data_IF_093887907505
#
_entry.id   IF_093887907505
#
_cell.length_a   1.000
_cell.length_b   1.000
_cell.length_c   1.000
_cell.angle_alpha   90.00
_cell.angle_beta   90.00
_cell.angle_gamma   90.00
#
_symmetry.space_group_name_H-M   'P 1'
#
loop_
_entity.id
_entity.type
_entity.pdbx_description
1 polymer ?
#
# COMPACT_ATOMS: atom_id res chain seq x y z
N UNK A 1 -5.71 29.75 9.00
CA UNK A 1 -5.05 28.98 7.78
C UNK A 1 -5.99 27.96 7.69
N UNK A 2 -7.17 27.94 7.02
CA UNK A 2 -7.97 26.88 6.46
C UNK A 2 -7.69 26.58 5.27
N UNK A 3 -6.68 26.12 4.73
CA UNK A 3 -6.08 26.01 2.95
C UNK A 3 -7.75 24.96 2.67
N UNK A 4 -8.40 25.61 1.96
CA UNK A 4 -9.33 24.78 1.07
C UNK A 4 -8.74 23.68 0.28
N UNK A 5 -9.00 22.49 1.22
CA UNK A 5 -8.16 21.32 0.51
C UNK A 5 -8.79 21.17 -0.47
N UNK A 6 -8.18 20.92 -1.39
CA UNK A 6 -8.85 20.69 -2.84
C UNK A 6 -9.54 19.01 -2.73
N UNK A 7 -10.27 19.25 -3.87
CA UNK A 7 -11.37 17.93 -3.77
C UNK A 7 -11.03 16.71 -4.66
N UNK A 8 -9.64 17.24 -5.25
CA UNK A 8 -8.88 16.30 -5.97
C UNK A 8 -8.06 15.41 -4.86
N UNK A 9 -7.62 15.83 -3.53
CA UNK A 9 -6.63 14.60 -2.64
C UNK A 9 -7.51 13.64 -2.34
N UNK A 10 -9.09 14.18 -1.78
CA UNK A 10 -9.50 12.76 -1.55
C UNK A 10 -9.89 12.11 -2.98
N UNK A 11 -9.59 12.43 -3.58
CA UNK A 11 -9.87 11.18 -4.96
C UNK A 11 -8.60 10.69 -5.64
N UNK A 12 -7.56 11.14 -4.94
CA UNK A 12 -6.28 10.42 -4.93
C UNK A 12 -6.09 9.52 -3.68
N UNK A 13 -6.40 9.95 -2.85
CA UNK A 13 -6.51 8.86 -1.71
C UNK A 13 -7.61 7.86 -1.72
N UNK A 14 -8.73 8.06 -2.27
CA UNK A 14 -10.14 6.69 -2.71
C UNK A 14 -9.48 5.84 -3.95
N UNK A 15 -8.76 6.57 -5.02
CA UNK A 15 -7.66 5.58 -5.56
C UNK A 15 -6.94 4.59 -4.97
N UNK A 16 -5.78 5.45 -4.17
CA UNK A 16 -4.98 4.56 -3.31
C UNK A 16 -5.93 3.42 -2.82
N UNK A 17 -6.20 3.84 -1.42
CA UNK A 17 -7.34 2.85 -1.25
C UNK A 17 -7.69 1.95 -1.64
N UNK A 18 -8.70 2.37 -3.14
CA UNK A 18 -8.62 0.46 -3.56
C UNK A 18 -7.59 -0.44 -3.98
N UNK A 19 -6.46 0.94 -5.19
CA UNK A 19 -5.47 -0.07 -5.27
C UNK A 19 -4.58 -0.42 -4.35
N UNK A 20 -4.88 -0.41 -3.14
CA UNK A 20 -3.69 -0.95 -1.62
C UNK A 20 -4.86 -1.68 -1.36
N UNK A 21 -5.77 -1.88 -1.51
CA UNK A 21 -7.13 -3.06 -0.96
C UNK A 21 -6.79 -4.39 -2.09
N UNK A 22 -6.75 -3.46 -3.22
CA UNK A 22 -6.15 -5.08 -4.47
C UNK A 22 -5.01 -5.90 -4.03
N UNK A 23 -4.29 -4.95 -4.54
CA UNK A 23 -3.11 -5.48 -4.42
C UNK A 23 -2.76 -6.33 -2.94
N UNK A 24 -3.27 -5.62 -1.72
CA UNK A 24 -2.94 -6.58 -0.26
C UNK A 24 -3.72 -7.69 -0.80
N UNK A 25 -4.82 -7.86 -1.34
CA UNK A 25 -5.89 -9.25 -1.67
C UNK A 25 -4.59 -10.15 -2.98
N UNK A 26 -4.05 -9.78 -3.62
CA UNK A 26 -3.37 -10.63 -5.08
C UNK A 26 -2.04 -11.27 -3.72
N UNK A 27 -1.35 -10.14 -2.62
CA UNK A 27 -0.15 -10.34 -2.17
C UNK A 27 -0.68 -11.69 -0.95
N UNK A 28 -1.83 -11.72 -0.35
CA UNK A 28 -2.31 -12.18 0.50
C UNK A 28 -2.85 -13.95 -0.36
N UNK A 29 -3.34 -13.93 -1.41
CA UNK A 29 -3.60 -15.08 -2.33
C UNK A 29 -2.35 -15.68 -2.38
N UNK A 30 -1.17 -15.19 -2.95
CA UNK A 30 0.16 -15.30 -3.48
C UNK A 30 0.75 -15.61 -1.59
N UNK A 31 0.65 -15.41 -0.77
CA UNK A 31 1.31 -15.43 0.37
C UNK A 31 0.60 -16.99 0.91
N UNK A 32 -0.51 -17.63 0.59
CA UNK A 32 -1.42 -18.39 1.27
C UNK A 32 -0.40 -19.75 0.14
N UNK A 33 -1.04 -19.36 -1.12
CA UNK A 33 -0.46 -20.71 -1.91
C UNK A 33 1.21 -21.16 -2.01
N UNK A 34 2.14 -19.59 -1.65
CA UNK A 34 3.27 -20.48 -1.39
C UNK A 34 3.17 -20.78 -0.30
N UNK A 35 2.91 -20.34 0.91
CA UNK A 35 3.13 -20.99 2.25
C UNK A 35 2.26 -22.93 1.79
N UNK A 36 1.26 -22.84 1.51
CA UNK A 36 0.75 -24.47 0.86
C UNK A 36 1.74 -25.48 -0.31
N UNK A 37 2.50 -24.40 -0.68
CA UNK A 37 3.07 -25.35 -1.59
C UNK A 37 4.23 -26.00 -1.28
N UNK A 38 4.71 -26.32 -0.05
CA UNK A 38 5.65 -27.07 0.67
C UNK A 38 7.16 -27.24 0.53
N UNK A 39 7.17 -25.20 0.76
CA UNK A 39 9.05 -24.95 1.27
C UNK A 39 8.70 -24.57 2.56
N UNK A 40 9.30 -25.86 2.50
CA UNK A 40 10.51 -25.86 3.48
C UNK A 40 9.87 -25.10 4.86
N UNK A 41 8.88 -25.67 6.08
CA UNK A 41 8.90 -25.13 7.67
C UNK A 41 9.98 -24.85 8.01
N UNK A 42 11.46 -25.43 7.82
CA UNK A 42 12.86 -25.03 8.53
C UNK A 42 13.35 -23.34 7.60
N UNK A 43 12.50 -23.10 6.43
CA UNK A 43 13.26 -22.09 6.22
C UNK A 43 12.50 -20.48 7.19
N UNK A 44 11.51 -20.36 8.04
CA UNK A 44 10.88 -19.73 8.81
C UNK A 44 12.02 -19.48 10.43
N UNK A 45 12.78 -20.51 10.39
CA UNK A 45 14.25 -20.74 11.11
C UNK A 45 15.10 -20.00 10.86
N UNK A 46 15.07 -19.40 10.08
CA UNK A 46 16.26 -18.70 9.27
C UNK A 46 16.07 -17.35 9.22
N UNK A 47 14.97 -16.97 9.34
CA UNK A 47 14.64 -14.96 9.22
C UNK A 47 15.22 -14.91 10.79
N UNK A 48 15.63 -13.27 11.45
CA UNK A 48 15.67 -13.31 12.36
C UNK A 48 14.35 -13.33 13.05
N UNK A 49 14.62 -13.71 14.53
CA UNK A 49 13.25 -13.62 15.58
C UNK A 49 12.64 -12.36 15.93
N UNK A 50 13.00 -11.49 15.23
CA UNK A 50 12.74 -10.06 14.99
C UNK A 50 11.80 -9.26 13.87
N UNK A 51 11.98 -10.29 13.23
CA UNK A 51 11.54 -9.38 11.89
C UNK A 51 11.36 -10.51 10.53
N UNK A 52 9.67 -11.39 10.87
CA UNK A 52 9.41 -12.29 10.07
C UNK A 52 9.39 -12.01 8.64
N UNK A 53 9.32 -12.85 7.81
CA UNK A 53 8.77 -11.97 6.30
C UNK A 53 7.66 -11.57 6.13
N UNK A 54 7.44 -11.00 5.12
CA UNK A 54 5.90 -10.19 4.88
C UNK A 54 4.95 -10.88 4.72
N UNK A 55 5.17 -12.57 3.91
CA UNK A 55 4.20 -13.26 3.31
C UNK A 55 3.91 -14.23 4.82
N UNK A 56 4.31 -14.41 5.88
CA UNK A 56 4.39 -14.91 7.11
C UNK A 56 2.93 -13.77 7.90
N UNK A 57 3.00 -12.48 8.22
CA UNK A 57 2.65 -11.34 8.57
C UNK A 57 1.23 -11.44 7.88
N UNK A 58 1.37 -11.59 6.23
CA UNK A 58 0.19 -11.09 5.68
C UNK A 58 -0.67 -12.44 5.63
N UNK A 59 -0.16 -13.74 6.12
CA UNK A 59 -1.17 -15.02 6.53
C UNK A 59 -1.46 -15.21 7.72
N UNK A 60 -0.86 -14.47 9.25
CA UNK A 60 -0.94 -14.63 10.24
C UNK A 60 -1.95 -13.54 10.77
N UNK A 61 -1.45 -12.56 10.55
CA UNK A 61 -2.57 -11.36 10.40
C UNK A 61 -2.50 -10.89 9.17
N UNK A 62 -3.66 -11.29 8.79
CA UNK A 62 -4.42 -10.70 7.12
C UNK A 62 -4.95 -9.58 7.34
N UNK A 63 -5.96 -9.39 8.27
CA UNK A 63 -6.27 -8.02 8.31
C UNK A 63 -5.40 -6.68 8.82
N UNK A 64 -4.37 -6.72 10.22
CA UNK A 64 -3.80 -6.04 9.68
C UNK A 64 -2.76 -5.65 8.61
N UNK A 65 -1.94 -6.57 8.07
CA UNK A 65 -1.32 -6.22 6.50
C UNK A 65 -2.26 -5.29 5.57
N UNK A 66 -3.50 -5.85 5.68
CA UNK A 66 -4.37 -5.36 4.47
C UNK A 66 -4.76 -3.89 4.89
N UNK A 67 -4.23 -3.56 5.69
CA UNK A 67 -4.80 -2.19 6.99
C UNK A 67 -3.84 -1.10 6.51
N UNK A 68 -2.47 -2.11 7.09
CA UNK A 68 -1.06 -0.73 6.52
C UNK A 68 -1.06 -0.63 5.16
N UNK A 69 -1.35 -2.14 4.14
CA UNK A 69 -0.74 -1.66 2.51
C UNK A 69 -1.87 -0.86 1.96
N UNK A 70 -3.06 -0.49 2.46
CA UNK A 70 -4.39 0.26 2.06
C UNK A 70 -3.57 1.89 2.51
N UNK A 71 -3.42 1.88 4.28
CA UNK A 71 -2.72 2.98 4.77
C UNK A 71 -1.76 3.75 3.45
N UNK A 72 -0.60 2.80 3.25
CA UNK A 72 0.64 3.02 2.31
C UNK A 72 0.13 3.73 0.98
N UNK A 73 -0.92 2.79 0.36
CA UNK A 73 -1.17 3.31 -1.20
C UNK A 73 -2.36 4.75 -0.76
N UNK A 74 -3.11 4.37 -0.05
CA UNK A 74 -3.82 5.85 0.79
C UNK A 74 -2.52 6.78 0.63
N UNK A 75 -1.41 7.17 1.16
CA UNK A 75 -0.26 8.37 1.51
C UNK A 75 -0.24 8.40 0.14
N UNK A 76 0.35 7.34 -0.69
CA UNK A 76 1.09 7.67 -2.03
C UNK A 76 -0.12 8.26 -3.25
N UNK A 77 -1.20 7.74 -2.91
CA UNK A 77 -2.30 8.36 -4.22
C UNK A 77 -2.30 10.24 -3.53
N UNK A 78 -2.34 10.39 -2.72
CA UNK A 78 -2.55 11.50 -1.95
C UNK A 78 -1.19 12.60 -2.32
N UNK A 79 0.31 11.73 -2.54
CA UNK A 79 1.14 12.68 -2.23
C UNK A 79 1.34 12.84 -4.18
N UNK A 80 1.08 11.66 -5.11
CA UNK A 80 1.14 11.73 -6.36
C UNK A 80 0.34 12.86 -6.86
N UNK A 81 -1.22 13.06 -5.95
CA UNK A 81 -2.47 14.25 -6.74
C UNK A 81 -1.11 15.36 -6.32
N UNK A 82 -0.98 15.88 -5.04
CA UNK A 82 -0.04 17.03 -4.69
C UNK A 82 1.10 16.94 -5.58
N UNK A 83 1.59 16.45 -5.97
CA UNK A 83 3.07 16.62 -7.18
C UNK A 83 1.87 16.95 -8.51
N UNK A 84 1.37 16.03 -8.99
CA UNK A 84 0.55 16.26 -10.20
C UNK A 84 -0.39 17.66 -10.30
N UNK A 85 -0.95 18.13 -9.00
CA UNK A 85 -1.78 19.64 -8.93
C UNK A 85 -0.51 20.56 -9.23
N UNK A 86 0.78 20.41 -8.35
CA UNK A 86 1.44 21.33 -8.47
C UNK A 86 2.30 21.52 -9.60
N UNK A 87 2.89 20.46 -10.43
CA UNK A 87 3.25 20.78 -12.28
C UNK A 87 2.09 20.99 -13.30
N UNK A 88 0.51 20.85 -12.58
CA UNK A 88 -0.53 21.54 -13.38
C UNK A 88 -0.22 23.11 -13.30
N UNK A 89 -0.25 23.50 -12.08
CA UNK A 89 -0.43 24.71 -11.61
C UNK A 89 0.82 25.82 -12.44
N UNK A 90 2.10 25.04 -12.32
CA UNK A 90 3.25 25.80 -12.60
C UNK A 90 3.30 25.80 -14.26
N UNK A 91 2.72 24.79 -15.39
CA UNK A 91 2.86 25.02 -15.91
C UNK A 91 1.27 25.86 -16.68
N UNK A 92 0.83 25.94 -15.72
CA UNK A 92 -0.25 27.54 -16.48
C UNK A 92 -0.01 28.99 -16.50
N UNK A 93 1.19 28.91 -15.57
CA UNK A 93 1.94 30.41 -15.10
C UNK A 93 3.15 30.44 -16.18
N UNK A 94 3.27 29.58 -17.39
CA UNK A 94 3.90 29.70 -18.22
C UNK A 94 3.43 29.60 -19.48
N UNK A 95 2.24 29.74 -19.52
CA UNK A 95 1.28 30.08 -20.66
C UNK A 95 0.99 31.31 -21.04
#
# INVERSE_FOLDING_TARGET
MLSRIHPYYYLGGFFGGVLGYIISKIYQIWAIVYRESQFDVNMTSSWPSGSPPLWITATEHPMRFSFWMVLIYIIIGVVSTIILLNRSNANKVNE
#
